data_IF_107229109576
#
_entry.id   IF_107229109576
#
_cell.length_a   1.000
_cell.length_b   1.000
_cell.length_c   1.000
_cell.angle_alpha   90.00
_cell.angle_beta   90.00
_cell.angle_gamma   90.00
#
_symmetry.space_group_name_H-M   'P 1'
#
loop_
_entity.id
_entity.type
_entity.pdbx_description
1 polymer ?
#
# COMPACT_ATOMS: atom_id res chain seq x y z
N UNK A 1 26.32 -5.40 15.27
CA UNK A 1 25.69 -5.87 13.93
C UNK A 1 24.20 -6.20 14.65
N UNK A 2 23.42 -5.14 14.18
CA UNK A 2 21.64 -5.91 14.70
C UNK A 2 21.17 -5.90 13.30
N UNK A 3 21.26 -7.16 13.18
CA UNK A 3 20.44 -8.06 12.31
C UNK A 3 19.45 -7.26 11.71
N UNK A 4 19.16 -6.46 10.32
CA UNK A 4 17.87 -6.27 10.01
C UNK A 4 17.08 -7.70 9.71
N UNK A 5 15.84 -7.69 10.79
CA UNK A 5 14.87 -8.70 10.61
C UNK A 5 13.73 -8.67 9.56
N UNK A 6 14.73 -9.22 7.96
CA UNK A 6 14.01 -9.64 7.31
C UNK A 6 12.47 -10.24 7.59
N UNK A 7 11.46 -8.98 7.63
CA UNK A 7 10.28 -9.74 8.17
C UNK A 7 9.76 -11.28 7.26
N UNK A 8 9.83 -12.36 8.23
CA UNK A 8 9.78 -13.53 6.92
C UNK A 8 8.47 -13.75 6.78
N UNK A 9 7.76 -13.62 5.47
CA UNK A 9 6.30 -13.55 5.15
C UNK A 9 6.16 -14.69 5.03
N UNK A 10 4.99 -15.30 5.95
CA UNK A 10 4.17 -16.15 5.89
C UNK A 10 4.02 -16.83 4.56
N UNK A 11 4.50 -18.34 4.42
CA UNK A 11 3.92 -18.92 3.21
C UNK A 11 3.00 -18.65 2.90
N UNK A 12 1.84 -18.56 3.74
CA UNK A 12 0.29 -18.57 3.21
C UNK A 12 0.34 -17.54 2.77
N UNK A 13 0.33 -16.07 2.97
CA UNK A 13 0.96 -14.52 2.49
C UNK A 13 1.46 -14.66 1.22
N UNK A 14 3.03 -15.52 0.79
CA UNK A 14 3.49 -15.26 -0.34
C UNK A 14 2.49 -16.29 -1.28
N UNK A 15 1.78 -17.32 -1.37
CA UNK A 15 0.71 -17.90 -1.79
C UNK A 15 -0.56 -17.10 -2.30
N UNK A 16 -0.87 -16.03 -1.03
CA UNK A 16 -2.11 -15.04 -1.28
C UNK A 16 -1.29 -14.15 -2.25
N UNK A 17 -0.52 -13.82 -2.32
CA UNK A 17 0.63 -12.48 -3.38
C UNK A 17 0.05 -13.03 -4.57
N UNK A 18 1.02 -14.29 -4.68
CA UNK A 18 0.68 -14.98 -6.30
C UNK A 18 -0.57 -15.20 -6.58
N UNK A 19 -1.76 -15.75 -5.91
CA UNK A 19 -2.96 -15.82 -6.31
C UNK A 19 -3.51 -14.14 -6.58
N UNK A 20 -3.15 -13.21 -6.03
CA UNK A 20 -3.68 -11.82 -6.31
C UNK A 20 -2.69 -11.56 -7.71
N UNK A 21 -1.60 -12.44 -7.85
CA UNK A 21 -0.94 -11.65 -9.35
C UNK A 21 -2.05 -12.55 -10.76
N UNK A 22 -2.21 -13.87 -9.86
CA UNK A 22 -3.08 -14.56 -10.91
C UNK A 22 -3.95 -13.93 -11.71
N UNK A 23 -4.73 -13.49 -10.80
CA UNK A 23 -6.34 -12.82 -10.51
C UNK A 23 -7.27 -13.45 -10.10
N UNK A 24 -8.07 -13.13 -9.51
CA UNK A 24 -9.50 -13.92 -9.99
C UNK A 24 -10.91 -13.33 -10.93
N UNK A 25 -11.82 -14.10 -11.26
CA UNK A 25 -13.09 -13.51 -11.57
C UNK A 25 -14.38 -13.10 -10.52
N UNK A 26 -14.38 -11.43 -10.20
CA UNK A 26 -15.31 -10.90 -8.84
C UNK A 26 -16.05 -10.32 -9.77
N UNK A 27 -17.37 -9.56 -8.90
CA UNK A 27 -18.22 -8.95 -9.71
C UNK A 27 -18.30 -7.45 -8.96
N UNK A 28 -18.09 -6.57 -10.18
CA UNK A 28 -18.12 -5.02 -9.59
C UNK A 28 -19.53 -4.76 -9.12
N UNK A 29 -19.74 -4.06 -8.15
CA UNK A 29 -20.85 -3.51 -8.03
C UNK A 29 -21.47 -2.18 -8.26
N UNK A 30 -22.25 -1.69 -9.11
CA UNK A 30 -22.34 -0.41 -9.11
C UNK A 30 -23.78 -0.21 -8.36
N UNK A 31 -24.45 -0.78 -8.01
CA UNK A 31 -26.03 -0.30 -7.92
C UNK A 31 -26.35 -1.87 -7.41
N UNK A 32 -27.34 -1.99 -7.07
CA UNK A 32 -28.27 -3.42 -6.50
C UNK A 32 -29.10 -4.31 -7.74
N UNK A 33 -28.60 -3.86 -8.83
CA UNK A 33 -29.33 -4.19 -10.01
C UNK A 33 -28.30 -4.73 -11.08
N UNK A 34 -26.90 -3.82 -11.31
CA UNK A 34 -25.80 -3.44 -11.66
C UNK A 34 -24.48 -4.39 -11.31
N UNK A 35 -24.15 -5.80 -11.89
CA UNK A 35 -23.65 -6.45 -11.50
C UNK A 35 -22.59 -6.64 -12.79
N UNK A 36 -20.62 -6.81 -12.90
CA UNK A 36 -20.41 -6.19 -13.55
C UNK A 36 -18.84 -7.56 -13.65
N UNK A 37 -19.48 -8.96 -13.66
CA UNK A 37 -17.92 -9.90 -13.71
C UNK A 37 -16.68 -9.27 -14.87
N UNK A 38 -15.94 -8.95 -13.98
CA UNK A 38 -14.40 -8.68 -14.17
C UNK A 38 -12.96 -9.60 -13.87
N UNK A 39 -12.80 -9.88 -14.38
CA UNK A 39 -10.77 -10.77 -13.91
C UNK A 39 -10.32 -9.42 -13.03
N UNK A 40 -9.57 -9.37 -11.95
CA UNK A 40 -9.43 -8.88 -11.04
C UNK A 40 -7.71 -9.27 -11.24
N UNK A 41 -6.56 -8.67 -10.96
CA UNK A 41 -5.37 -9.07 -10.68
C UNK A 41 -4.46 -7.81 -10.03
N UNK A 42 -3.79 -8.21 -8.77
CA UNK A 42 -2.77 -7.15 -8.92
C UNK A 42 -1.53 -6.75 -9.53
N UNK A 43 -1.06 -6.29 -10.09
CA UNK A 43 0.42 -5.84 -10.49
C UNK A 43 0.99 -5.15 -9.99
N UNK A 44 2.57 -5.62 -9.69
CA UNK A 44 3.36 -5.83 -8.57
C UNK A 44 4.10 -4.44 -8.96
N UNK A 45 4.47 -5.06 -10.56
CA UNK A 45 5.62 -3.65 -10.98
C UNK A 45 5.03 -2.41 -10.56
N UNK A 46 3.99 -2.80 -11.26
CA UNK A 46 2.74 -1.05 -10.95
C UNK A 46 1.87 -0.81 -9.83
N UNK A 47 2.02 -1.84 -8.70
CA UNK A 47 1.64 -1.42 -7.22
C UNK A 47 -0.12 -0.77 -7.62
N UNK A 48 -0.35 -1.76 -8.82
CA UNK A 48 -1.71 -1.29 -8.86
C UNK A 48 -2.66 -2.77 -9.11
N UNK A 49 -4.36 -2.45 -8.86
CA UNK A 49 -4.90 -3.50 -9.19
C UNK A 49 -6.19 -3.35 -10.89
N UNK A 50 -5.70 -4.23 -11.20
CA UNK A 50 -6.13 -4.11 -12.83
C UNK A 50 -7.32 -4.63 -12.77
N UNK A 51 -8.41 -4.17 -13.67
CA UNK A 51 -9.61 -5.03 -14.53
C UNK A 51 -9.98 -4.44 -15.96
N UNK A 52 -10.70 -5.05 -16.95
CA UNK A 52 -10.96 -4.55 -17.84
C UNK A 52 -12.61 -4.70 -18.52
N UNK A 53 -13.10 -3.75 -18.53
CA UNK A 53 -14.30 -4.19 -19.05
C UNK A 53 -14.60 -5.10 -20.25
N UNK A 54 -16.06 -5.87 -19.93
CA UNK A 54 -15.82 -6.71 -21.26
C UNK A 54 -16.86 -5.34 -22.56
N UNK A 55 -15.90 -5.35 -23.56
CA UNK A 55 -15.58 -4.52 -24.64
C UNK A 55 -17.13 -4.67 -25.59
N UNK A 56 -17.08 -3.70 -26.22
CA UNK A 56 -17.83 -3.28 -27.10
C UNK A 56 -16.74 -3.69 -28.39
N UNK A 57 -16.82 -4.28 -29.48
CA UNK A 57 -15.92 -4.97 -30.71
C UNK A 57 -14.37 -3.38 -31.30
N UNK A 58 -15.36 -2.74 -30.71
CA UNK A 58 -14.71 -1.35 -31.75
C UNK A 58 -13.92 -0.28 -30.53
N UNK A 59 -13.93 -0.88 -29.64
CA UNK A 59 -13.17 0.14 -28.73
C UNK A 59 -11.62 -0.39 -27.99
N UNK A 60 -10.53 -0.30 -28.16
CA UNK A 60 -9.28 -0.01 -27.76
C UNK A 60 -9.03 0.59 -26.39
N UNK A 61 -9.89 0.68 -25.25
CA UNK A 61 -9.49 1.37 -24.00
C UNK A 61 -8.72 0.81 -23.36
N UNK A 62 -7.91 0.90 -22.77
CA UNK A 62 -7.03 0.38 -21.73
C UNK A 62 -7.63 -0.10 -20.25
N UNK A 63 -7.08 -1.20 -19.65
CA UNK A 63 -7.86 -1.53 -18.36
C UNK A 63 -7.66 -0.37 -17.47
N UNK A 64 -8.53 -0.72 -17.12
CA UNK A 64 -8.91 0.08 -15.64
C UNK A 64 -7.86 0.03 -14.85
N UNK A 65 -7.44 0.55 -13.91
CA UNK A 65 -6.22 0.56 -12.63
C UNK A 65 -6.83 1.24 -11.58
N UNK A 66 -6.37 0.74 -10.35
CA UNK A 66 -6.31 1.38 -9.12
C UNK A 66 -5.42 1.50 -8.35
N UNK A 67 -4.71 2.70 -8.26
CA UNK A 67 -3.43 2.46 -7.28
C UNK A 67 -3.36 2.05 -6.26
N UNK A 68 -2.72 1.10 -5.72
CA UNK A 68 -2.81 0.57 -3.87
C UNK A 68 -2.42 1.26 -3.49
N UNK A 69 -1.69 2.55 -3.47
CA UNK A 69 -1.21 3.52 -2.54
C UNK A 69 -2.47 4.64 -2.61
N UNK A 70 -3.58 4.17 -3.70
CA UNK A 70 -4.66 5.53 -3.07
C UNK A 70 -6.18 4.83 -2.16
N UNK A 71 -5.29 3.61 -2.09
CA UNK A 71 -6.65 2.64 -1.21
C UNK A 71 -6.41 2.99 0.50
N UNK A 72 -7.10 3.26 0.95
CA UNK A 72 -7.22 4.01 2.27
C UNK A 72 -7.85 3.02 3.25
N UNK A 73 -8.69 2.53 2.82
CA UNK A 73 -9.31 1.27 3.61
C UNK A 73 -10.14 0.04 3.06
N UNK A 74 -10.13 -0.94 3.34
CA UNK A 74 -10.72 -2.42 3.18
C UNK A 74 -11.55 -2.37 4.16
N UNK A 75 -12.58 -2.63 3.69
CA UNK A 75 -14.20 -2.81 4.59
C UNK A 75 -14.56 -4.04 3.96
N UNK A 76 -15.26 -5.11 4.95
CA UNK A 76 -15.67 -6.42 4.36
C UNK A 76 -17.45 -6.44 4.70
N UNK A 77 -18.00 -7.23 3.98
CA UNK A 77 -19.16 -6.72 4.41
C UNK A 77 -20.13 -6.01 3.68
N UNK A 78 -21.15 -5.74 3.99
CA UNK A 78 -22.42 -4.88 3.29
C UNK A 78 -22.27 -3.47 4.10
N UNK A 79 -20.66 -2.86 4.11
CA UNK A 79 -20.51 -1.73 5.22
C UNK A 79 -20.46 -0.71 3.65
N UNK A 80 -21.24 -0.95 3.06
CA UNK A 80 -21.09 0.76 1.96
C UNK A 80 -22.76 1.09 1.26
N UNK A 81 -22.89 2.29 1.09
CA UNK A 81 -24.63 2.82 0.52
C UNK A 81 -24.80 1.52 -0.34
N UNK A 82 -23.98 1.18 -1.29
CA UNK A 82 -24.50 0.04 -2.20
C UNK A 82 -24.90 -1.03 -1.78
N UNK A 83 -24.10 -1.92 -0.80
CA UNK A 83 -24.35 -2.90 -0.21
C UNK A 83 -25.35 -2.58 0.18
N UNK A 84 -25.65 -1.72 1.33
CA UNK A 84 -27.06 -1.72 1.93
C UNK A 84 -28.22 -1.54 1.07
N UNK A 85 -27.75 -0.99 -0.08
CA UNK A 85 -28.73 -1.14 -1.52
C UNK A 85 -29.28 -2.77 -1.90
N UNK A 86 -28.43 -3.41 -2.18
CA UNK A 86 -27.86 -4.58 -1.94
C UNK A 86 -29.39 -5.41 -1.01
N UNK A 87 -28.69 -5.01 0.21
CA UNK A 87 -29.36 -5.85 1.13
C UNK A 87 -30.78 -5.80 1.32
N UNK A 88 -30.90 -4.63 1.08
CA UNK A 88 -32.83 -3.81 1.19
C UNK A 88 -33.33 -4.83 0.30
N UNK A 89 -32.76 -5.21 -1.33
CA UNK A 89 -32.90 -5.83 -1.91
C UNK A 89 -33.44 -6.83 -1.68
N UNK A 90 -32.41 -8.06 -1.74
CA UNK A 90 -32.76 -9.44 -1.00
C UNK A 90 -33.33 -8.97 0.17
N UNK A 91 -33.37 -8.24 1.04
CA UNK A 91 -34.76 -8.69 1.99
C UNK A 91 -35.80 -8.24 1.79
N UNK A 92 -36.27 -7.66 0.71
CA UNK A 92 -37.31 -7.55 0.03
C UNK A 92 -37.84 -8.86 -1.03
N UNK A 93 -37.00 -9.49 -0.75
CA UNK A 93 -37.08 -10.79 -1.35
C UNK A 93 -36.97 -10.95 -3.69
N UNK A 94 -36.23 -9.24 -3.68
CA UNK A 94 -35.83 -8.73 -4.86
C UNK A 94 -34.76 -9.39 -5.16
N UNK A 95 -35.16 -10.21 -7.01
CA UNK A 95 -33.90 -11.06 -7.39
C UNK A 95 -32.97 -9.74 -7.54
N UNK A 96 -31.60 -10.04 -7.55
CA UNK A 96 -30.46 -9.53 -7.76
C UNK A 96 -30.12 -10.63 -9.12
N UNK A 97 -28.94 -9.78 -9.57
CA UNK A 97 -28.18 -10.63 -10.66
C UNK A 97 -27.64 -11.49 -10.22
N UNK A 98 -27.33 -11.56 -9.10
CA UNK A 98 -25.87 -12.76 -8.75
C UNK A 98 -26.27 -12.55 -6.96
N UNK A 99 -26.13 -13.83 -6.57
CA UNK A 99 -26.83 -14.08 -4.76
C UNK A 99 -25.27 -13.48 -4.31
N UNK A 100 -25.81 -12.37 -3.29
CA UNK A 100 -24.91 -11.54 -2.97
C UNK A 100 -25.10 -12.03 -1.03
N UNK A 101 -24.22 -12.58 -0.70
CA UNK A 101 -23.66 -13.68 0.53
C UNK A 101 -22.52 -12.15 1.19
N UNK A 102 -22.94 -11.55 2.81
CA UNK A 102 -22.02 -11.08 3.13
C UNK A 102 -20.53 -11.50 3.03
N UNK A 103 -20.41 -12.68 3.79
CA UNK A 103 -19.12 -13.17 3.79
C UNK A 103 -18.44 -13.30 2.16
N UNK A 104 -18.79 -12.76 1.08
CA UNK A 104 -18.45 -12.98 0.16
C UNK A 104 -17.98 -11.41 -0.47
N UNK A 105 -18.38 -10.32 0.34
CA UNK A 105 -18.29 -8.99 0.06
C UNK A 105 -17.15 -8.07 0.49
N UNK A 106 -16.50 -7.40 -0.04
CA UNK A 106 -15.80 -6.44 0.35
C UNK A 106 -15.56 -5.59 -0.61
N UNK A 107 -14.94 -4.06 -0.09
CA UNK A 107 -14.74 -2.92 -0.65
C UNK A 107 -13.65 -2.64 -0.10
N UNK A 108 -13.07 -1.57 -1.57
CA UNK A 108 -11.72 -0.36 -1.55
C UNK A 108 -12.46 0.33 -1.31
N UNK A 109 -11.94 1.04 0.06
CA UNK A 109 -12.22 3.13 -0.18
C UNK A 109 -10.82 3.36 -1.08
N UNK A 110 -11.22 4.31 -1.79
CA UNK A 110 -10.36 5.04 -2.61
C UNK A 110 -10.17 6.97 -2.50
N UNK A 111 -9.34 7.19 -1.53
CA UNK A 111 -9.09 8.24 -0.61
C UNK A 111 -9.19 9.61 -2.37
N UNK A 112 -7.85 9.26 -3.09
CA UNK A 112 -7.69 10.19 -4.11
C UNK A 112 -8.99 10.58 -4.81
N UNK A 113 -10.00 9.47 -5.12
CA UNK A 113 -10.94 10.00 -6.12
C UNK A 113 -12.95 9.91 -5.40
N UNK A 114 -12.37 9.92 -3.86
CA UNK A 114 -13.51 10.06 -2.83
C UNK A 114 -14.40 8.73 -3.82
N UNK A 115 -13.97 7.26 -3.58
CA UNK A 115 -15.06 6.79 -4.42
C UNK A 115 -14.92 5.41 -3.68
N UNK A 116 -15.55 4.60 -3.97
CA UNK A 116 -15.74 3.16 -3.08
C UNK A 116 -15.85 1.86 -4.66
N UNK A 117 -14.93 0.98 -4.33
CA UNK A 117 -14.63 -0.64 -5.26
C UNK A 117 -15.76 -1.54 -4.48
N UNK A 118 -16.81 -1.71 -4.62
CA UNK A 118 -17.53 -3.06 -4.35
C UNK A 118 -17.04 -3.96 -5.14
N UNK A 119 -17.17 -4.88 -4.48
CA UNK A 119 -16.66 -6.12 -5.08
C UNK A 119 -17.30 -7.03 -4.62
N UNK A 120 -17.80 -8.50 -5.41
CA UNK A 120 -18.24 -9.64 -4.95
C UNK A 120 -17.38 -10.66 -5.00
N UNK A 121 -16.87 -11.74 -4.03
CA UNK A 121 -15.99 -12.66 -4.59
C UNK A 121 -17.02 -13.87 -4.85
N UNK A 122 -16.48 -15.06 -5.79
CA UNK A 122 -17.12 -16.03 -5.91
C UNK A 122 -17.31 -17.01 -4.71
N UNK A 123 -16.26 -17.11 -3.83
CA UNK A 123 -16.60 -17.46 -2.80
C UNK A 123 -15.97 -16.79 -1.43
N UNK A 124 -16.25 -17.28 0.10
CA UNK A 124 -15.55 -16.81 1.02
C UNK A 124 -14.05 -16.64 1.08
N UNK A 125 -13.36 -17.97 0.96
CA UNK A 125 -12.08 -18.58 1.13
C UNK A 125 -11.53 -17.42 -0.19
N UNK A 126 -11.93 -16.82 -1.26
CA UNK A 126 -11.40 -16.01 -2.70
C UNK A 126 -11.65 -14.68 -1.76
N UNK A 127 -12.93 -14.45 -1.55
CA UNK A 127 -13.10 -12.79 -0.78
C UNK A 127 -11.54 -13.09 0.38
N UNK A 128 -11.11 -13.65 0.86
CA UNK A 128 -10.50 -13.98 2.25
C UNK A 128 -9.61 -13.40 2.13
N UNK A 129 -9.03 -14.59 1.23
CA UNK A 129 -7.39 -14.01 0.28
C UNK A 129 -7.26 -12.98 -0.35
N UNK A 130 -7.86 -12.48 -0.88
CA UNK A 130 -8.00 -11.00 -1.65
C UNK A 130 -8.21 -9.72 -0.10
N UNK A 131 -8.64 -10.00 1.22
CA UNK A 131 -8.72 -9.16 1.74
C UNK A 131 -6.86 -9.31 2.76
N UNK A 132 -6.36 -10.99 3.15
CA UNK A 132 -5.12 -11.09 3.31
C UNK A 132 -3.90 -10.54 2.12
N UNK A 133 -4.30 -10.69 0.88
CA UNK A 133 -3.36 -10.36 0.03
C UNK A 133 -3.06 -8.66 -0.12
N UNK A 134 -4.44 -8.10 -0.10
CA UNK A 134 -4.35 -6.70 0.19
C UNK A 134 -3.85 -5.62 1.19
N UNK A 135 -4.41 -6.04 2.24
CA UNK A 135 -3.58 -5.88 3.80
C UNK A 135 -2.26 -6.04 4.04
N UNK A 136 -1.71 -6.79 3.39
CA UNK A 136 0.12 -7.30 2.98
C UNK A 136 0.73 -5.91 2.41
N UNK A 137 0.07 -6.10 0.70
CA UNK A 137 0.19 -5.13 0.58
C UNK A 137 0.93 -3.61 0.71
N UNK A 138 -0.81 -3.24 1.44
CA UNK A 138 -1.10 -1.56 1.83
C UNK A 138 0.04 -1.63 2.93
N UNK A 139 -0.01 -2.68 3.92
CA UNK A 139 0.93 -2.72 4.83
C UNK A 139 2.47 -2.20 4.27
N UNK A 140 3.00 -2.83 3.51
CA UNK A 140 4.35 -2.68 2.72
C UNK A 140 4.34 -1.22 1.88
N UNK A 141 3.27 -0.69 1.20
CA UNK A 141 3.47 0.54 0.63
C UNK A 141 3.56 1.24 1.82
N UNK A 142 2.81 1.51 2.82
CA UNK A 142 3.16 2.42 4.06
C UNK A 142 4.28 2.34 4.56
N UNK A 143 5.23 0.85 4.77
CA UNK A 143 6.21 0.93 5.21
C UNK A 143 7.15 1.86 4.44
N UNK A 144 7.63 1.79 2.91
CA UNK A 144 7.97 1.94 1.94
C UNK A 144 7.89 4.08 2.00
N UNK A 145 6.22 3.54 2.33
CA UNK A 145 6.47 5.70 2.31
C UNK A 145 6.95 6.16 3.15
N UNK A 146 6.64 5.76 4.65
CA UNK A 146 7.76 5.95 6.04
C UNK A 146 8.89 6.39 5.64
N UNK A 147 9.51 5.20 5.07
CA UNK A 147 11.01 5.12 4.80
C UNK A 147 11.95 6.25 4.20
N UNK A 148 10.70 6.46 2.89
CA UNK A 148 11.12 7.83 2.03
C UNK A 148 11.04 9.06 2.59
N UNK A 149 9.69 8.72 3.13
CA UNK A 149 9.41 10.43 3.98
C UNK A 149 10.79 10.68 5.02
N UNK A 150 10.99 9.02 6.00
CA UNK A 150 12.23 9.90 6.92
C UNK A 150 13.58 10.10 6.32
N UNK A 151 13.96 9.42 5.14
CA UNK A 151 15.29 9.52 4.62
C UNK A 151 15.22 10.89 4.00
N UNK A 152 14.07 11.80 3.19
CA UNK A 152 13.83 12.69 2.71
C UNK A 152 13.53 13.62 4.01
N UNK A 153 13.58 13.54 4.91
CA UNK A 153 13.46 14.33 5.97
C UNK A 153 15.52 14.39 6.87
N UNK A 154 15.55 13.23 7.19
CA UNK A 154 17.30 12.89 7.13
C UNK A 154 18.06 13.74 6.53
N UNK A 155 17.68 13.61 4.85
CA UNK A 155 18.28 14.32 4.27
C UNK A 155 18.50 16.14 4.50
N UNK A 156 17.15 16.40 4.71
CA UNK A 156 17.01 18.13 4.46
C UNK A 156 17.48 18.47 5.97
N UNK A 157 17.46 17.62 7.24
CA UNK A 157 18.22 17.80 8.76
C UNK A 157 20.01 17.97 8.38
N UNK A 158 19.87 16.94 7.33
CA UNK A 158 21.45 16.76 6.88
C UNK A 158 22.17 18.56 6.02
N UNK A 159 21.54 18.79 5.65
CA UNK A 159 21.44 19.91 4.30
C UNK A 159 21.27 20.97 4.82
N UNK A 160 20.43 21.36 6.11
CA UNK A 160 20.34 22.27 7.59
C UNK A 160 21.63 22.23 7.97
N UNK A 161 22.14 21.34 8.19
CA UNK A 161 23.20 21.29 9.45
C UNK A 161 24.96 21.33 8.67
N UNK A 162 24.74 21.19 7.01
CA UNK A 162 25.88 21.82 6.44
C UNK A 162 25.74 22.84 5.89
N UNK A 163 26.73 23.82 6.72
CA UNK A 163 26.57 25.12 6.72
C UNK A 163 27.25 25.88 5.43
N UNK A 164 28.28 25.00 5.32
CA UNK A 164 29.54 25.13 4.35
C UNK A 164 29.33 24.37 2.57
N UNK A 165 27.97 23.99 3.01
CA UNK A 165 27.81 23.30 1.31
C UNK A 165 29.02 22.53 1.02
N UNK A 166 29.48 21.42 1.90
CA UNK A 166 30.39 20.98 1.16
C UNK A 166 30.08 19.06 0.89
N UNK A 167 28.95 18.94 1.21
CA UNK A 167 28.52 17.59 1.71
C UNK A 167 28.97 16.83 2.45
N UNK A 168 29.95 17.25 3.41
CA UNK A 168 29.85 16.83 4.59
C UNK A 168 29.61 17.69 5.96
N UNK A 169 29.34 16.85 7.11
CA UNK A 169 29.23 17.65 8.04
C UNK A 169 30.30 17.90 9.06
N UNK A 170 30.98 18.92 9.41
CA UNK A 170 32.38 19.16 10.55
C UNK A 170 31.65 18.34 11.82
N UNK A 171 32.26 18.33 12.73
CA UNK A 171 32.49 17.70 14.44
C UNK A 171 31.71 18.85 14.87
N UNK A 172 31.49 20.19 14.36
CA UNK A 172 30.94 21.13 15.56
C UNK A 172 29.45 20.94 14.68
N UNK A 173 29.49 20.63 13.61
CA UNK A 173 27.98 20.67 12.66
C UNK A 173 27.28 19.26 13.34
N UNK A 174 27.71 18.26 13.27
CA UNK A 174 27.31 17.25 13.68
C UNK A 174 27.15 17.41 15.38
N UNK A 175 27.26 17.75 16.15
CA UNK A 175 27.00 17.98 17.69
C UNK A 175 26.00 19.19 17.74
N UNK A 176 25.71 20.05 16.55
CA UNK A 176 24.48 21.12 16.72
C UNK A 176 23.22 20.42 15.75
N UNK A 177 23.69 19.56 14.88
CA UNK A 177 22.69 18.68 13.90
C UNK A 177 21.68 17.95 15.39
N UNK A 178 22.96 17.01 16.46
CA UNK A 178 22.19 16.32 17.72
C UNK A 178 21.44 16.79 18.10
N UNK A 179 21.68 18.21 18.69
CA UNK A 179 21.12 18.83 19.71
C UNK A 179 20.00 19.34 19.00
N UNK A 180 19.73 19.81 17.50
CA UNK A 180 18.78 19.88 16.68
C UNK A 180 17.36 18.74 16.75
N UNK A 181 18.39 17.63 16.92
CA UNK A 181 17.29 16.55 16.67
C UNK A 181 17.31 15.96 18.12
N UNK A 182 17.13 16.92 19.36
CA UNK A 182 17.11 16.83 20.88
C UNK A 182 17.67 15.32 20.89
N UNK A 183 18.92 15.26 20.66
CA UNK A 183 19.75 13.71 20.96
C UNK A 183 20.61 14.08 21.71
N UNK A 184 20.85 13.51 22.74
CA UNK A 184 21.43 13.41 24.17
C UNK A 184 22.51 12.52 23.81
N UNK A 185 23.96 12.33 23.34
CA UNK A 185 25.57 11.48 24.16
C UNK A 185 26.20 12.67 24.40
N UNK A 186 27.19 11.72 25.04
CA UNK A 186 27.84 12.05 25.30
C UNK A 186 29.36 12.48 24.19
N UNK A 187 29.41 13.68 24.21
CA UNK A 187 30.40 14.42 23.13
C UNK A 187 31.82 13.30 23.41
N UNK A 188 32.38 12.40 23.97
CA UNK A 188 33.42 11.86 23.95
C UNK A 188 33.05 10.41 22.97
N UNK A 189 31.61 9.94 23.29
CA UNK A 189 31.16 9.04 22.49
C UNK A 189 30.56 9.52 20.55
N UNK A 190 30.33 10.52 20.51
CA UNK A 190 30.35 11.33 19.30
C UNK A 190 31.56 11.64 18.84
N UNK A 191 32.63 11.69 19.58
CA UNK A 191 33.82 11.65 19.26
C UNK A 191 34.23 10.36 18.44
N UNK A 192 34.15 9.73 18.97
CA UNK A 192 34.24 7.64 18.77
C UNK A 192 33.63 7.59 17.39
N UNK A 193 32.69 8.32 17.55
CA UNK A 193 31.25 7.71 16.63
C UNK A 193 31.56 8.45 15.69
N UNK A 194 31.95 9.43 15.49
CA UNK A 194 32.68 10.46 14.18
C UNK A 194 33.73 10.11 13.61
N UNK A 195 35.06 9.98 14.88
CA UNK A 195 36.02 9.99 13.92
C UNK A 195 36.00 7.75 13.22
N UNK A 196 35.30 7.21 13.91
CA UNK A 196 35.01 6.01 13.13
C UNK A 196 34.78 5.51 11.62
N UNK A 197 33.81 7.13 11.87
CA UNK A 197 32.37 6.50 10.70
C UNK A 197 33.53 7.84 9.51
N UNK A 198 34.41 8.55 9.82
CA UNK A 198 34.88 9.86 9.07
C UNK A 198 36.02 9.25 7.97
N UNK A 199 36.11 7.97 8.08
CA UNK A 199 36.77 7.25 7.05
C UNK A 199 36.11 6.69 5.52
N UNK A 200 34.36 6.38 6.06
CA UNK A 200 33.38 6.53 5.67
C UNK A 200 32.20 7.17 4.96
N UNK A 201 32.23 8.52 5.47
CA UNK A 201 31.44 9.70 5.28
C UNK A 201 31.78 9.80 3.90
N UNK A 202 32.92 9.28 2.94
CA UNK A 202 32.87 9.24 1.55
C UNK A 202 32.01 8.69 0.79
N UNK A 203 30.93 9.27 0.53
CA UNK A 203 29.90 8.83 -0.81
C UNK A 203 30.38 7.22 -1.27
N UNK A 204 29.46 6.30 -0.12
CA UNK A 204 29.06 5.89 -0.86
C UNK A 204 27.89 5.15 -0.61
N UNK A 205 26.71 5.28 -1.78
CA UNK A 205 27.21 4.84 -3.10
C UNK A 205 25.95 5.88 -4.02
N UNK A 206 26.59 6.33 -5.24
CA UNK A 206 25.55 6.80 -6.11
C UNK A 206 24.36 6.46 -6.05
N UNK A 207 23.27 7.06 -5.76
CA UNK A 207 21.79 7.91 -6.81
C UNK A 207 21.69 9.26 -6.74
#
# INVERSE_FOLDING_TARGET
MAQVKDSEVSSHVEAALKSLSKGFYLYKVRSAKNFYRRRYFVDFQNLCLKYQSKRKKFCNRPPSTVDLYTIEEIRTGWNTDIFNQVQAMVRMNKRTAVSVDEDRCFSLVINAAHETLDLVAPTKEIKDLWIEGLKHILAMCQNVHREEEYDRWLKEQFRRADRNNNGSLSFKECLILLSQLNISIPKDHVKTLFDVNTIHFFISNSI
#
